data_IF_738731191412
#
_entry.id   IF_738731191412
#
_cell.length_a   1.000
_cell.length_b   1.000
_cell.length_c   1.000
_cell.angle_alpha   90.00
_cell.angle_beta   90.00
_cell.angle_gamma   90.00
#
_symmetry.space_group_name_H-M   'P 1'
#
loop_
_entity.id
_entity.type
_entity.pdbx_description
1 polymer ?
#
# COMPACT_ATOMS: atom_id res chain seq x y z
N UNK A 1 -20.51 -0.57 -13.39
CA UNK A 1 -19.49 -0.49 -14.57
C UNK A 1 -20.38 0.41 -15.45
N UNK A 2 -21.76 -0.28 -16.14
CA UNK A 2 -22.55 0.64 -17.20
C UNK A 2 -22.70 1.96 -16.72
N UNK A 3 -22.94 2.83 -15.49
CA UNK A 3 -23.65 3.88 -14.75
C UNK A 3 -22.07 4.69 -15.54
N UNK A 4 -20.71 4.28 -15.29
CA UNK A 4 -19.42 5.35 -15.16
C UNK A 4 -19.15 5.22 -16.54
N UNK A 5 -19.21 4.56 -17.09
CA UNK A 5 -18.67 4.42 -18.68
C UNK A 5 -19.56 5.41 -19.17
N UNK A 6 -20.76 5.12 -18.99
CA UNK A 6 -21.78 6.52 -19.18
C UNK A 6 -22.17 8.16 -19.06
N UNK A 7 -20.82 7.95 -17.43
CA UNK A 7 -20.53 9.21 -17.29
C UNK A 7 -19.24 9.64 -18.00
N UNK A 8 -18.65 8.71 -18.65
CA UNK A 8 -17.30 9.83 -19.30
C UNK A 8 -15.82 9.32 -18.29
N UNK A 9 -16.48 8.18 -17.33
CA UNK A 9 -14.76 7.27 -16.80
C UNK A 9 -14.52 6.42 -17.51
N UNK A 10 -13.12 6.46 -17.60
CA UNK A 10 -12.14 5.23 -18.25
C UNK A 10 -11.60 4.66 -17.70
N UNK A 11 -11.63 3.11 -17.50
CA UNK A 11 -11.04 2.36 -16.75
C UNK A 11 -9.64 2.49 -16.76
N UNK A 12 -9.04 2.53 -15.38
CA UNK A 12 -7.36 3.14 -15.54
C UNK A 12 -6.80 1.70 -14.38
N UNK A 13 -7.37 0.65 -13.61
CA UNK A 13 -7.32 -0.27 -13.92
C UNK A 13 -8.77 -1.61 -14.29
N UNK A 14 -8.56 -2.63 -15.04
CA UNK A 14 -9.51 -3.79 -15.31
C UNK A 14 -9.93 -4.12 -14.03
N UNK A 15 -11.05 -4.57 -14.01
CA UNK A 15 -11.30 -5.64 -12.54
C UNK A 15 -10.34 -6.53 -12.13
N UNK A 16 -9.73 -5.97 -10.73
CA UNK A 16 -9.25 -7.73 -9.95
C UNK A 16 -9.60 -8.00 -8.94
N UNK A 17 -9.89 -9.14 -9.36
CA UNK A 17 -10.85 -9.98 -8.39
C UNK A 17 -9.72 -9.99 -7.32
N UNK A 18 -10.56 -9.49 -5.33
CA UNK A 18 -9.78 -9.93 -4.51
C UNK A 18 -10.38 -10.73 -3.84
N UNK A 19 -9.43 -12.43 -3.77
CA UNK A 19 -10.26 -13.11 -3.33
C UNK A 19 -10.68 -13.26 -1.92
N UNK A 20 -12.05 -13.65 -1.14
CA UNK A 20 -12.91 -13.35 -0.40
C UNK A 20 -13.07 -12.02 -0.11
N UNK A 21 -12.66 -10.92 -1.15
CA UNK A 21 -13.25 -9.57 -0.64
C UNK A 21 -14.60 -9.11 -1.81
N UNK A 22 -14.08 -9.84 -2.90
CA UNK A 22 -14.99 -9.27 -4.43
C UNK A 22 -13.94 -8.62 -5.64
N UNK A 23 -14.63 -7.45 -6.27
CA UNK A 23 -13.09 -6.89 -6.87
C UNK A 23 -12.93 -5.29 -6.69
N UNK A 24 -11.94 -5.30 -7.14
CA UNK A 24 -11.53 -3.38 -7.39
C UNK A 24 -11.34 -3.66 -8.62
N UNK A 25 -12.12 -1.84 -9.28
CA UNK A 25 -11.48 -1.44 -10.67
C UNK A 25 -10.94 -0.26 -9.83
N UNK A 26 -10.55 0.85 -10.75
CA UNK A 26 -10.31 1.88 -11.03
C UNK A 26 -10.37 2.56 -12.23
N UNK A 27 -11.03 3.53 -11.91
CA UNK A 27 -11.20 4.75 -12.94
C UNK A 27 -10.99 6.05 -12.96
N UNK A 28 -10.36 6.79 -13.96
CA UNK A 28 -10.03 8.09 -14.23
C UNK A 28 -11.50 8.80 -14.58
N UNK A 29 -11.93 10.00 -13.69
CA UNK A 29 -12.88 10.56 -14.62
C UNK A 29 -12.27 11.49 -15.45
N UNK A 30 -13.39 12.93 -16.21
CA UNK A 30 -13.52 13.16 -17.09
C UNK A 30 -12.04 14.51 -16.75
N UNK A 31 -11.95 14.91 -15.57
CA UNK A 31 -11.04 15.87 -15.17
C UNK A 31 -9.42 15.28 -14.94
N UNK A 32 -9.66 13.67 -14.94
CA UNK A 32 -8.16 13.11 -14.56
C UNK A 32 -8.20 12.51 -13.08
N UNK A 33 -9.17 12.39 -12.31
CA UNK A 33 -8.72 11.84 -11.23
C UNK A 33 -9.26 10.33 -11.09
N UNK A 34 -8.79 9.96 -10.31
CA UNK A 34 -8.50 8.40 -10.33
C UNK A 34 -9.31 7.96 -8.86
N UNK A 35 -10.48 7.25 -9.38
CA UNK A 35 -11.87 6.68 -8.07
C UNK A 35 -11.31 5.12 -8.41
N UNK A 36 -11.29 4.78 -6.29
CA UNK A 36 -11.20 3.03 -6.91
C UNK A 36 -12.97 2.90 -6.42
N UNK A 37 -13.12 1.92 -7.31
CA UNK A 37 -14.77 0.83 -6.83
C UNK A 37 -14.20 -0.20 -6.71
N UNK A 38 -14.71 -0.48 -4.95
CA UNK A 38 -14.44 -1.95 -4.45
C UNK A 38 -16.02 -2.54 -4.95
N UNK A 39 -16.27 -3.41 -5.76
CA UNK A 39 -17.59 -4.36 -5.62
C UNK A 39 -16.99 -4.96 -4.27
N UNK A 40 -17.20 -4.98 -3.18
CA UNK A 40 -17.73 -6.03 -2.01
C UNK A 40 -18.40 -6.89 -2.25
N UNK A 41 -18.63 -8.21 -2.53
CA UNK A 41 -19.54 -9.38 -2.55
C UNK A 41 -20.36 -9.42 -1.23
N UNK A 42 -19.83 -8.77 -0.44
CA UNK A 42 -20.45 -9.39 1.14
C UNK A 42 -19.53 -8.00 2.68
N UNK A 43 -19.17 -7.29 1.67
CA UNK A 43 -18.36 -6.68 3.18
C UNK A 43 -18.71 -6.44 4.16
N UNK A 44 -19.69 -5.52 4.56
CA UNK A 44 -20.35 -5.57 5.76
C UNK A 44 -20.85 -6.57 6.34
N UNK A 45 -20.81 -7.73 6.39
CA UNK A 45 -20.53 -9.12 6.81
C UNK A 45 -19.61 -9.86 7.40
N UNK A 46 -18.53 -9.38 6.22
CA UNK A 46 -16.85 -9.74 6.41
C UNK A 46 -16.22 -9.30 7.63
N UNK A 47 -16.46 -8.00 8.42
CA UNK A 47 -15.55 -7.48 9.08
C UNK A 47 -14.34 -6.95 8.74
N UNK A 48 -14.62 -6.55 7.25
CA UNK A 48 -12.89 -5.92 6.42
C UNK A 48 -13.82 -4.87 5.99
N UNK A 49 -12.50 -3.83 5.92
CA UNK A 49 -12.25 -2.36 5.15
C UNK A 49 -11.42 -1.75 4.60
N UNK A 50 -11.46 -1.17 3.66
CA UNK A 50 -10.46 -0.38 3.17
C UNK A 50 -10.06 1.02 3.91
N UNK A 51 -8.85 1.11 4.20
CA UNK A 51 -7.81 2.02 4.33
C UNK A 51 -7.92 3.37 3.46
N UNK A 52 -7.89 4.59 3.57
CA UNK A 52 -7.34 5.19 2.75
C UNK A 52 -6.22 6.36 3.42
N UNK A 53 -5.27 6.68 3.36
CA UNK A 53 -4.34 7.68 3.90
C UNK A 53 -4.08 8.97 2.45
N UNK A 54 -4.17 9.56 2.84
CA UNK A 54 -3.19 11.11 1.95
C UNK A 54 -3.03 11.63 2.30
N UNK A 55 -1.13 12.07 1.69
CA UNK A 55 -0.07 12.83 2.27
C UNK A 55 0.29 13.95 1.02
N UNK A 56 0.69 15.24 1.28
CA UNK A 56 0.92 16.04 0.30
C UNK A 56 2.36 16.06 1.09
N UNK A 57 3.55 15.33 0.34
CA UNK A 57 5.21 15.31 0.30
C UNK A 57 5.91 17.15 0.05
N UNK A 58 6.33 17.52 0.25
CA UNK A 58 7.14 18.88 -0.39
C UNK A 58 8.25 18.19 -0.97
N UNK A 59 8.22 16.83 -2.30
CA UNK A 59 9.07 16.89 -3.14
C UNK A 59 8.44 17.05 -4.51
N UNK A 60 9.60 16.25 -6.12
CA UNK A 60 8.95 16.01 -6.65
C UNK A 60 8.94 14.40 -6.86
N UNK A 61 8.26 14.25 -7.87
CA UNK A 61 7.53 13.11 -7.72
C UNK A 61 8.05 11.55 -7.92
N UNK A 62 9.09 12.10 -9.21
CA UNK A 62 10.21 10.93 -9.10
C UNK A 62 10.61 10.53 -7.70
N UNK A 63 11.00 11.87 -7.09
CA UNK A 63 12.06 11.29 -5.78
C UNK A 63 10.90 10.35 -4.76
N UNK A 64 9.87 11.09 -4.62
CA UNK A 64 8.99 10.52 -3.68
C UNK A 64 8.92 8.61 -4.37
N UNK A 65 8.58 8.59 -5.87
CA UNK A 65 8.65 7.26 -6.39
C UNK A 65 9.82 6.12 -6.09
N UNK A 66 11.06 6.96 -6.34
CA UNK A 66 11.76 6.17 -5.67
C UNK A 66 12.39 5.68 -4.47
N UNK A 67 11.42 6.44 -3.50
CA UNK A 67 11.74 5.37 -2.36
C UNK A 67 10.85 4.61 -1.63
N UNK A 68 10.03 4.56 -2.58
CA UNK A 68 8.80 2.96 -2.78
C UNK A 68 9.97 1.84 -3.53
N UNK A 69 10.56 2.19 -4.62
CA UNK A 69 11.00 1.43 -5.98
C UNK A 69 12.74 0.96 -5.44
N UNK A 70 13.17 1.96 -5.10
CA UNK A 70 15.20 1.60 -4.77
C UNK A 70 15.12 1.21 -3.37
N UNK A 71 15.62 0.03 -2.59
CA UNK A 71 15.77 -0.41 -1.66
C UNK A 71 16.47 0.16 -0.18
N UNK A 72 17.65 0.74 -0.73
CA UNK A 72 18.15 1.90 0.24
C UNK A 72 17.69 3.01 0.26
N UNK A 73 16.74 3.41 -0.56
CA UNK A 73 16.05 4.84 0.13
C UNK A 73 14.94 4.61 0.75
N UNK A 74 13.97 3.18 0.57
CA UNK A 74 13.23 2.10 1.28
C UNK A 74 13.33 2.25 2.88
N UNK A 75 14.56 1.75 2.88
CA UNK A 75 15.05 1.72 4.19
C UNK A 75 15.31 2.40 5.28
N UNK A 76 15.10 3.96 4.26
CA UNK A 76 15.23 5.12 5.58
C UNK A 76 13.96 5.45 6.03
N UNK A 77 12.74 4.99 5.98
CA UNK A 77 11.77 5.33 6.44
C UNK A 77 10.73 4.32 6.43
N UNK A 78 11.06 3.25 6.08
CA UNK A 78 9.99 2.09 6.56
C UNK A 78 9.54 2.02 7.75
N UNK A 79 8.18 1.59 8.30
CA UNK A 79 7.86 1.16 9.87
C UNK A 79 7.52 2.59 10.03
N UNK A 80 6.90 2.53 11.57
CA UNK A 80 6.56 3.31 12.28
C UNK A 80 7.56 4.43 13.24
N UNK A 81 7.30 5.45 13.52
CA UNK A 81 8.29 6.36 14.36
C UNK A 81 9.25 5.95 14.88
N UNK A 82 8.60 4.75 16.09
CA UNK A 82 9.98 4.27 16.87
C UNK A 82 10.75 3.15 15.74
N UNK A 83 10.12 2.63 15.04
CA UNK A 83 10.62 1.58 14.57
C UNK A 83 11.94 2.18 13.24
N UNK A 84 13.00 1.14 13.04
CA UNK A 84 13.85 0.95 12.24
C UNK A 84 13.63 0.12 10.88
N UNK A 85 14.13 0.22 9.47
CA UNK A 85 14.26 -0.31 8.78
C UNK A 85 15.84 -0.95 7.80
N UNK A 86 15.89 -2.14 8.90
CA UNK A 86 17.02 -2.70 8.59
C UNK A 86 17.41 -3.88 7.37
N UNK A 87 16.33 -3.92 6.41
CA UNK A 87 16.10 -4.89 5.35
C UNK A 87 15.03 -4.27 4.65
N UNK A 88 15.44 -4.38 2.88
CA UNK A 88 14.06 -4.56 2.41
C UNK A 88 15.11 -5.00 1.10
N UNK A 89 14.28 -5.82 0.08
CA UNK A 89 14.38 -6.19 -1.18
C UNK A 89 13.30 -6.00 -2.19
N UNK A 90 13.55 -5.84 -3.28
CA UNK A 90 13.01 -5.51 -4.26
C UNK A 90 13.10 -5.77 -5.68
N UNK A 91 11.91 -6.35 -6.44
CA UNK A 91 12.02 -6.99 -7.85
C UNK A 91 11.12 -5.94 -8.42
N UNK A 92 11.73 -4.50 -8.81
CA UNK A 92 10.43 -3.70 -9.08
C UNK A 92 9.94 -3.74 -10.61
N UNK A 93 8.91 -4.92 -10.72
CA UNK A 93 8.46 -5.09 -12.04
C UNK A 93 7.17 -5.71 -11.39
N UNK A 94 6.25 -5.60 -12.43
CA UNK A 94 4.98 -6.86 -12.89
C UNK A 94 5.55 -7.86 -12.56
N UNK A 95 4.64 -8.94 -11.24
CA UNK A 95 4.87 -9.95 -10.99
C UNK A 95 6.02 -10.29 -9.86
N UNK A 96 6.66 -9.23 -10.07
CA UNK A 96 8.20 -9.37 -8.88
C UNK A 96 7.74 -9.07 -7.04
N UNK A 97 8.75 -9.58 -6.78
CA UNK A 97 8.15 -9.75 -5.60
C UNK A 97 8.98 -8.55 -4.73
N UNK A 98 8.93 -8.59 -3.22
CA UNK A 98 9.40 -7.53 -2.56
C UNK A 98 8.81 -8.19 -1.25
N UNK A 99 10.85 -7.79 -0.06
CA UNK A 99 10.59 -8.32 0.75
C UNK A 99 10.93 -7.11 2.01
N UNK A 100 10.37 -6.46 2.80
CA UNK A 100 10.79 -5.72 3.79
C UNK A 100 10.85 -6.23 5.50
N UNK A 101 11.67 -5.42 6.27
CA UNK A 101 12.07 -5.70 6.98
C UNK A 101 11.45 -4.45 8.37
N UNK A 102 10.92 -4.26 9.21
CA UNK A 102 10.46 -3.64 10.07
C UNK A 102 11.03 -4.21 11.82
N UNK A 103 12.05 -3.18 12.57
CA UNK A 103 12.32 -3.34 14.02
C UNK A 103 11.84 -2.77 15.09
N UNK A 104 11.37 -3.25 16.21
CA UNK A 104 10.66 -2.81 16.88
C UNK A 104 11.81 -1.98 18.16
N UNK A 105 11.64 -0.96 18.73
CA UNK A 105 12.55 -0.86 19.91
C UNK A 105 13.45 -1.89 20.52
N UNK A 106 12.54 -2.73 20.68
CA UNK A 106 12.80 -3.99 21.46
C UNK A 106 13.89 -4.85 21.14
N UNK A 107 13.89 -4.67 19.52
CA UNK A 107 15.10 -5.10 18.61
C UNK A 107 14.45 -7.01 17.94
N UNK A 108 13.32 -6.56 18.01
CA UNK A 108 12.20 -8.00 17.35
C UNK A 108 12.06 -7.07 15.83
N UNK A 109 12.13 -7.86 14.68
CA UNK A 109 11.61 -7.94 13.51
C UNK A 109 10.59 -8.17 13.01
N UNK A 110 9.63 -7.72 12.24
CA UNK A 110 8.64 -7.85 11.78
C UNK A 110 8.75 -7.74 10.06
N UNK A 111 8.63 -8.85 9.45
CA UNK A 111 8.69 -8.87 7.71
C UNK A 111 7.27 -9.26 7.18
N UNK A 112 7.19 -8.29 6.14
CA UNK A 112 5.97 -8.29 5.26
C UNK A 112 6.83 -8.53 3.59
N UNK A 113 5.63 -9.15 2.82
CA UNK A 113 6.13 -9.68 1.59
C UNK A 113 4.88 -9.10 0.44
N UNK A 114 5.18 -9.70 -1.10
CA UNK A 114 3.99 -9.36 -1.37
C UNK A 114 4.38 -9.30 -2.90
N UNK A 115 3.57 -9.47 -4.27
CA UNK A 115 3.55 -9.32 -5.17
C UNK A 115 3.40 -8.20 -5.56
N UNK A 116 4.33 -7.36 -6.57
CA UNK A 116 3.81 -5.93 -7.39
C UNK A 116 2.85 -6.35 -8.82
N UNK A 117 1.75 -6.41 -8.32
CA UNK A 117 0.46 -6.75 -9.47
C UNK A 117 0.69 -5.27 -10.74
N UNK A 118 0.83 -4.51 -10.67
CA UNK A 118 0.30 -3.39 -11.56
C UNK A 118 1.67 -1.98 -10.87
N UNK A 119 2.55 -2.15 -12.24
CA UNK A 119 3.27 -0.48 -12.03
C UNK A 119 3.13 0.26 -12.89
N UNK A 120 2.96 1.56 -12.93
CA UNK A 120 2.32 2.56 -14.11
C UNK A 120 3.25 3.64 -13.12
N UNK A 121 4.71 3.80 -14.56
CA UNK A 121 6.04 4.70 -13.84
C UNK A 121 5.19 6.37 -13.59
N UNK A 122 5.83 6.53 -12.10
CA UNK A 122 5.40 8.01 -11.60
C UNK A 122 3.94 7.89 -11.37
N UNK A 123 3.06 7.08 -11.27
CA UNK A 123 1.15 7.19 -11.38
C UNK A 123 0.94 6.18 -10.31
N UNK A 124 1.59 5.40 -10.05
CA UNK A 124 0.73 4.02 -9.85
C UNK A 124 1.33 2.69 -9.02
N UNK A 125 1.46 1.98 -8.00
CA UNK A 125 1.71 0.99 -7.73
C UNK A 125 0.60 0.12 -7.07
N UNK A 126 0.49 -1.31 -7.81
CA UNK A 126 -0.49 -2.30 -7.12
C UNK A 126 0.11 -3.13 -6.93
N UNK A 127 0.23 -3.57 -5.09
CA UNK A 127 0.87 -4.86 -4.86
C UNK A 127 -0.14 -5.50 -3.70
N UNK A 128 -0.02 -6.78 -3.47
CA UNK A 128 -0.60 -7.40 -2.96
C UNK A 128 0.39 -7.16 -1.48
N UNK A 129 0.15 -7.59 -0.03
CA UNK A 129 0.93 -7.45 1.27
C UNK A 129 1.07 -8.36 2.31
N UNK A 130 1.18 -9.21 3.04
CA UNK A 130 1.30 -10.26 3.61
C UNK A 130 2.57 -10.31 4.87
N UNK A 131 2.30 -10.87 6.17
CA UNK A 131 2.87 -10.91 7.29
C UNK A 131 3.64 -12.21 6.36
N UNK A 132 5.24 -12.32 6.46
CA UNK A 132 6.19 -13.09 6.28
C UNK A 132 6.87 -13.37 7.16
N UNK A 133 8.07 -14.62 7.34
CA UNK A 133 9.12 -14.96 7.96
C UNK A 133 10.58 -13.71 7.17
N UNK A 134 11.29 -14.16 7.36
CA UNK A 134 12.75 -13.32 7.23
C UNK A 134 13.03 -14.14 6.07
N UNK A 135 12.90 -15.56 5.36
CA UNK A 135 13.06 -15.61 4.50
C UNK A 135 11.82 -15.87 2.95
N UNK A 136 11.09 -14.83 3.23
CA UNK A 136 9.83 -14.64 2.39
C UNK A 136 8.88 -15.38 2.18
N UNK A 137 8.21 -16.32 3.58
CA UNK A 137 7.25 -17.16 3.54
C UNK A 137 6.08 -16.99 3.95
N UNK A 138 5.29 -16.56 3.29
CA UNK A 138 4.01 -16.12 4.06
C UNK A 138 3.73 -16.51 5.36
N UNK A 139 3.53 -15.89 6.56
CA UNK A 139 2.88 -16.44 7.74
C UNK A 139 1.69 -15.90 8.24
N UNK A 140 1.10 -16.61 9.26
CA UNK A 140 0.00 -15.43 9.62
C UNK A 140 0.51 -14.42 10.52
N UNK A 141 -0.91 -13.49 11.03
CA UNK A 141 0.09 -12.35 12.01
C UNK A 141 0.02 -13.07 13.11
N UNK A 142 -0.12 -14.25 13.89
CA UNK A 142 -0.10 -14.75 14.83
C UNK A 142 1.25 -15.30 15.23
N UNK A 143 2.27 -15.33 13.48
CA UNK A 143 3.70 -15.90 13.85
C UNK A 143 4.35 -14.68 14.82
N UNK A 144 3.84 -13.42 14.87
CA UNK A 144 4.55 -12.39 15.33
C UNK A 144 3.60 -12.35 16.65
N UNK A 145 2.73 -13.12 17.37
CA UNK A 145 2.07 -12.68 18.38
C UNK A 145 0.99 -11.63 18.43
N UNK A 146 0.93 -11.47 17.14
CA UNK A 146 -0.47 -10.50 16.76
C UNK A 146 -1.52 -10.84 16.62
N UNK A 147 -2.36 -10.56 17.61
CA UNK A 147 -4.19 -11.30 16.92
C UNK A 147 -4.31 -10.50 15.35
N UNK A 148 -4.88 -11.37 15.01
CA UNK A 148 -5.66 -10.91 13.81
C UNK A 148 -6.27 -11.98 12.59
N UNK A 149 -6.85 -11.58 11.55
CA UNK A 149 -7.99 -12.28 10.86
C UNK A 149 -7.19 -13.57 9.76
N UNK A 150 -8.01 -14.05 9.60
CA UNK A 150 -7.47 -15.35 8.39
C UNK A 150 -7.70 -15.15 7.09
N UNK A 151 -7.89 -13.80 7.09
CA UNK A 151 -7.00 -13.29 5.43
C UNK A 151 -5.42 -13.11 5.39
N UNK A 152 -4.81 -13.68 4.73
CA UNK A 152 -3.39 -14.10 4.44
C UNK A 152 -2.38 -12.56 3.46
N UNK A 153 -3.63 -12.46 3.04
CA UNK A 153 -3.76 -11.48 1.66
C UNK A 153 -4.20 -10.07 1.71
N UNK A 154 -3.47 -8.94 1.79
CA UNK A 154 -4.28 -7.98 1.85
C UNK A 154 -3.74 -6.88 0.60
N UNK A 155 -4.09 -5.97 -0.13
CA UNK A 155 -3.33 -5.12 -1.33
C UNK A 155 -3.33 -3.41 -0.84
N UNK A 156 -2.25 -3.35 -1.12
CA UNK A 156 -1.77 -1.75 -1.06
C UNK A 156 -1.69 -1.30 -2.78
N UNK A 157 -2.51 0.05 -3.17
CA UNK A 157 -2.73 0.81 -3.81
C UNK A 157 -1.99 2.16 -3.79
N UNK A 158 -1.13 2.47 -4.30
CA UNK A 158 -0.06 3.87 -4.67
C UNK A 158 -0.43 4.62 -4.96
N UNK A 159 -0.88 5.94 -5.37
CA UNK A 159 -1.76 6.59 -6.92
C UNK A 159 -0.71 8.25 -6.26
N UNK A 160 0.22 8.64 -7.28
CA UNK A 160 1.15 9.51 -7.40
C UNK A 160 0.53 10.75 -7.89
N UNK A 161 -0.19 11.76 -7.63
CA UNK A 161 -0.15 13.14 -8.02
C UNK A 161 0.95 14.08 -8.10
N UNK A 162 1.17 14.53 -9.53
CA UNK A 162 1.80 15.83 -9.44
C UNK A 162 1.12 17.22 -8.95
N UNK A 163 1.31 17.83 -7.72
CA UNK A 163 1.02 19.39 -8.00
C UNK A 163 1.96 20.41 -7.52
N UNK A 164 2.37 21.00 -8.67
CA UNK A 164 3.51 21.93 -8.60
C UNK A 164 4.79 20.79 -8.42
N UNK A 165 5.64 21.48 -8.05
CA UNK A 165 6.73 21.22 -7.12
C UNK A 165 6.81 19.70 -5.69
N UNK A 166 5.29 19.54 -5.68
CA UNK A 166 5.11 18.69 -4.81
C UNK A 166 4.29 17.40 -4.87
N UNK A 167 4.12 16.50 -4.15
CA UNK A 167 3.59 15.32 -4.55
C UNK A 167 2.44 14.96 -3.60
N UNK A 168 1.22 15.02 -4.05
CA UNK A 168 0.27 13.94 -3.39
C UNK A 168 0.07 12.56 -3.57
N UNK A 169 0.06 12.00 -1.97
CA UNK A 169 0.19 10.42 -2.43
C UNK A 169 -0.72 9.92 -1.51
N UNK A 170 -1.83 9.21 -2.38
CA UNK A 170 -2.79 8.19 -2.08
C UNK A 170 -2.59 6.96 -2.00
N UNK A 171 -2.45 6.50 -0.41
CA UNK A 171 -2.66 4.96 0.09
C UNK A 171 -4.06 4.52 0.04
N UNK A 172 -4.08 3.48 -0.47
CA UNK A 172 -5.39 2.29 -0.25
C UNK A 172 -4.86 1.39 0.21
N UNK A 173 -5.08 0.90 1.49
CA UNK A 173 -4.85 -0.78 2.16
C UNK A 173 -6.11 -1.30 2.55
N UNK A 174 -6.78 -2.34 0.97
CA UNK A 174 -7.70 -3.06 1.17
C UNK A 174 -7.83 -4.38 2.21
N UNK A 175 -8.45 -4.81 2.82
CA UNK A 175 -8.81 -6.67 3.20
C UNK A 175 -8.15 -6.51 5.01
N UNK A 176 -8.18 -4.71 5.31
CA UNK A 176 -7.97 -5.07 7.08
C UNK A 176 -9.19 -5.43 7.46
N UNK A 177 -8.81 -5.99 8.50
CA UNK A 177 -10.20 -6.20 9.52
C UNK A 177 -10.27 -4.08 10.43
N UNK A 178 -11.56 -4.38 10.47
CA UNK A 178 -12.20 -3.33 10.88
C UNK A 178 -11.36 -2.92 12.45
N UNK A 179 -11.05 -3.84 13.25
CA UNK A 179 -11.01 -3.52 14.19
C UNK A 179 -9.28 -2.86 14.60
N UNK A 180 -8.47 -3.15 13.44
CA UNK A 180 -7.26 -2.56 13.59
C UNK A 180 -6.85 -1.36 12.55
N UNK A 181 -8.29 -1.50 11.80
CA UNK A 181 -7.91 0.05 10.99
C UNK A 181 -7.26 0.84 11.22
N UNK A 182 -8.00 1.91 12.41
CA UNK A 182 -6.99 2.78 13.31
C UNK A 182 -5.93 3.04 13.20
N UNK A 183 -5.12 1.34 14.10
CA UNK A 183 -3.99 1.79 14.42
C UNK A 183 -2.96 1.56 13.26
N UNK A 184 -3.50 0.51 12.17
CA UNK A 184 -2.84 0.79 11.05
C UNK A 184 -2.83 1.86 10.17
N UNK A 185 -4.12 3.19 10.21
CA UNK A 185 -3.64 4.43 9.64
C UNK A 185 -2.29 5.04 10.54
N UNK A 186 -2.43 4.81 11.79
CA UNK A 186 -1.57 5.73 12.62
C UNK A 186 -0.09 5.14 12.53
N UNK A 187 0.01 4.09 12.08
CA UNK A 187 1.30 3.20 11.47
C UNK A 187 1.77 3.57 10.30
N UNK A 188 0.79 3.80 9.28
CA UNK A 188 1.05 4.45 8.21
C UNK A 188 1.38 6.21 8.22
N UNK A 189 0.20 6.82 8.62
CA UNK A 189 0.97 8.36 8.96
C UNK A 189 2.35 8.50 9.59
N UNK A 190 2.70 7.37 10.68
CA UNK A 190 4.26 8.05 11.50
C UNK A 190 5.32 7.24 10.56
N UNK A 191 4.79 6.39 9.36
CA UNK A 191 6.15 5.93 8.50
C UNK A 191 5.97 7.33 7.49
N UNK A 192 4.74 7.90 7.26
CA UNK A 192 5.01 9.03 6.50
C UNK A 192 5.15 10.63 6.83
N UNK A 193 5.65 10.50 8.11
CA UNK A 193 6.33 11.41 8.64
C UNK A 193 8.02 11.43 8.32
N UNK A 194 8.68 9.99 8.93
CA UNK A 194 9.79 9.57 8.11
C UNK A 194 10.20 9.61 6.80
N UNK A 195 9.00 9.70 6.01
CA UNK A 195 9.47 9.34 4.66
C UNK A 195 9.48 11.28 4.49
N UNK A 196 8.59 12.35 5.05
CA UNK A 196 8.77 13.47 4.56
C UNK A 196 10.53 13.97 4.94
N UNK A 197 10.63 13.43 6.34
CA UNK A 197 12.21 13.57 6.92
C UNK A 197 13.01 12.87 5.33
N UNK A 198 13.05 12.00 5.39
CA UNK A 198 13.74 11.21 4.05
C UNK A 198 14.05 11.65 2.87
N UNK A 199 13.07 12.56 2.60
CA UNK A 199 13.09 13.48 1.44
C UNK A 199 13.77 15.43 1.41
N UNK A 200 13.88 15.46 2.06
CA UNK A 200 14.66 16.57 2.81
C UNK A 200 16.10 16.59 2.49
N UNK A 201 16.58 16.96 1.36
CA UNK A 201 18.14 16.41 0.82
C UNK A 201 18.48 18.18 1.35
#
# INVERSE_FOLDING_TARGET
MSRIIKAGGKPVIPKIEVPSVGWVAYFADPDGNTHGIVQLEEAAESGLAELQVERIFKAPRKLVWQHWSVPELLTKWWGPKDFTSPEAKIDFREGGKYLFAMRSPEGQDFYSTGVYKEIVPLEKIVATDSFADKEGNIVPSSYYGMGGSSLDEYYITLLFEEIGQKTKMTLKHLGLPTDIINMTKHGWEESFDKLDESLKV
#
